data_IF_398158641435
#
_entry.id   IF_398158641435
#
_cell.length_a   1.000
_cell.length_b   1.000
_cell.length_c   1.000
_cell.angle_alpha   90.00
_cell.angle_beta   90.00
_cell.angle_gamma   90.00
#
_symmetry.space_group_name_H-M   'P 1'
#
loop_
_entity.id
_entity.type
_entity.pdbx_description
1 polymer ?
#
# COMPACT_ATOMS: atom_id res chain seq x y z
N UNK A 1 3.44 -32.24 -31.19
CA UNK A 1 3.06 -31.56 -29.55
C UNK A 1 2.14 -32.25 -29.06
N UNK A 2 2.54 -33.12 -27.89
CA UNK A 2 1.78 -33.86 -26.61
C UNK A 2 1.07 -32.80 -25.66
N UNK A 3 -0.28 -32.65 -25.98
CA UNK A 3 -0.86 -31.44 -24.95
C UNK A 3 -1.56 -32.49 -23.91
N UNK A 4 -1.68 -31.72 -22.44
CA UNK A 4 -2.32 -32.02 -21.21
C UNK A 4 -3.50 -32.32 -21.54
N UNK A 5 -4.21 -33.65 -20.99
CA UNK A 5 -6.05 -34.34 -20.75
C UNK A 5 -6.32 -33.96 -19.68
N UNK A 6 -7.59 -33.57 -19.07
CA UNK A 6 -8.27 -33.68 -17.84
C UNK A 6 -8.98 -34.58 -18.16
N UNK A 7 -9.34 -35.74 -16.97
CA UNK A 7 -9.99 -36.86 -16.94
C UNK A 7 -11.63 -36.54 -16.09
N UNK A 8 -12.73 -36.28 -17.33
CA UNK A 8 -13.68 -36.00 -16.63
C UNK A 8 -14.89 -36.65 -17.57
N UNK A 9 -15.95 -36.79 -16.26
CA UNK A 9 -17.04 -38.37 -16.73
C UNK A 9 -16.64 -39.59 -17.17
N UNK A 10 -15.56 -39.74 -17.15
CA UNK A 10 -14.85 -41.11 -17.54
C UNK A 10 -13.65 -40.98 -18.62
N UNK A 11 -14.19 -39.57 -19.71
CA UNK A 11 -13.53 -39.09 -20.93
C UNK A 11 -12.49 -38.40 -20.39
N UNK A 12 -11.29 -38.21 -21.50
CA UNK A 12 -9.89 -37.24 -21.77
C UNK A 12 -10.27 -36.22 -22.41
N UNK A 13 -10.26 -34.87 -21.65
CA UNK A 13 -10.40 -33.94 -22.47
C UNK A 13 -9.46 -32.91 -23.35
N UNK A 14 -9.13 -32.20 -23.66
CA UNK A 14 -8.41 -31.16 -23.86
C UNK A 14 -8.83 -29.80 -22.93
N UNK A 15 -8.15 -29.24 -22.31
CA UNK A 15 -8.97 -27.84 -21.43
C UNK A 15 -8.41 -27.05 -22.01
N UNK A 16 -9.26 -25.94 -23.10
CA UNK A 16 -8.46 -24.85 -23.02
C UNK A 16 -8.26 -23.89 -21.64
N UNK A 17 -8.66 -23.67 -20.74
CA UNK A 17 -8.41 -23.10 -19.46
C UNK A 17 -9.03 -24.14 -18.45
N UNK A 18 -8.17 -23.94 -17.04
CA UNK A 18 -8.39 -24.49 -15.82
C UNK A 18 -8.66 -23.40 -14.49
N UNK A 19 -9.83 -23.86 -13.82
CA UNK A 19 -10.06 -22.66 -13.08
C UNK A 19 -10.19 -23.07 -11.90
N UNK A 20 -10.18 -22.86 -10.49
CA UNK A 20 -10.38 -23.38 -8.87
C UNK A 20 -11.77 -22.71 -8.52
N UNK A 21 -12.64 -23.73 -7.84
CA UNK A 21 -13.52 -23.06 -7.04
C UNK A 21 -13.37 -23.72 -5.55
N UNK A 22 -13.94 -22.75 -4.72
CA UNK A 22 -13.84 -23.17 -3.61
C UNK A 22 -15.46 -22.55 -2.86
N UNK A 23 -16.41 -23.20 -1.96
CA UNK A 23 -17.59 -23.37 -1.45
C UNK A 23 -18.49 -21.93 -2.75
N UNK A 24 -18.29 -22.65 -3.86
CA UNK A 24 -18.94 -22.38 -4.79
C UNK A 24 -18.52 -21.35 -5.55
N UNK A 25 -17.79 -20.54 -4.73
CA UNK A 25 -16.47 -18.95 -5.47
C UNK A 25 -15.33 -18.92 -5.76
N UNK A 26 -15.01 -18.54 -7.39
CA UNK A 26 -13.95 -18.60 -7.74
C UNK A 26 -12.78 -18.56 -7.03
N UNK A 27 -11.60 -18.81 -7.02
CA UNK A 27 -10.77 -18.92 -6.46
C UNK A 27 -9.43 -18.04 -7.05
N UNK A 28 -8.26 -17.48 -6.59
CA UNK A 28 -7.15 -17.27 -6.97
C UNK A 28 -5.99 -18.24 -5.84
N UNK A 29 -5.32 -19.25 -5.62
CA UNK A 29 -4.73 -19.57 -4.86
C UNK A 29 -3.27 -19.07 -4.96
N UNK A 30 -3.20 -19.01 -3.92
CA UNK A 30 -1.42 -18.58 -3.89
C UNK A 30 -0.03 -19.96 -4.07
N UNK A 31 -1.04 -20.81 -3.94
CA UNK A 31 -0.24 -22.22 -4.18
C UNK A 31 -1.10 -23.23 -4.71
N UNK A 32 -0.89 -23.73 -5.73
CA UNK A 32 -1.37 -25.44 -5.96
C UNK A 32 -0.78 -26.67 -6.03
N UNK A 33 -0.81 -27.64 -4.90
CA UNK A 33 -0.44 -28.41 -4.41
C UNK A 33 -0.46 -29.59 -5.43
N UNK A 34 0.12 -29.99 -6.56
CA UNK A 34 -0.47 -31.51 -7.26
C UNK A 34 0.39 -33.19 -7.31
N UNK A 35 0.09 -33.85 -6.71
CA UNK A 35 0.62 -35.03 -6.59
C UNK A 35 1.02 -35.80 -7.75
N UNK A 36 2.64 -36.24 -8.15
CA UNK A 36 2.92 -36.70 -9.16
C UNK A 36 3.98 -38.00 -9.02
N UNK A 37 4.19 -39.14 -9.68
CA UNK A 37 4.64 -40.02 -9.48
C UNK A 37 4.99 -40.01 -7.80
N UNK A 38 4.33 -40.03 -6.97
CA UNK A 38 4.50 -40.56 -5.27
C UNK A 38 4.89 -39.52 -4.73
N UNK A 39 5.33 -38.23 -5.45
CA UNK A 39 5.88 -37.32 -4.73
C UNK A 39 4.67 -35.51 -5.14
N UNK A 40 5.34 -34.70 -3.99
CA UNK A 40 4.14 -33.46 -4.48
C UNK A 40 5.21 -32.35 -4.69
N UNK A 41 4.14 -31.58 -6.24
CA UNK A 41 4.96 -30.85 -6.76
C UNK A 41 3.83 -30.03 -6.28
N UNK A 42 4.68 -28.58 -6.09
CA UNK A 42 3.99 -27.16 -5.45
C UNK A 42 3.99 -26.57 -6.91
N UNK A 43 3.18 -26.05 -7.17
CA UNK A 43 2.77 -24.63 -8.56
C UNK A 43 2.36 -23.17 -7.74
N UNK A 44 3.46 -22.35 -7.71
CA UNK A 44 2.95 -21.19 -7.19
C UNK A 44 2.25 -20.31 -8.69
N UNK A 45 1.28 -19.67 -8.38
CA UNK A 45 1.09 -18.61 -9.07
C UNK A 45 1.72 -17.49 -9.20
N UNK A 46 2.33 -16.95 -10.71
CA UNK A 46 3.44 -16.42 -10.78
C UNK A 46 3.30 -15.07 -9.80
N UNK A 47 3.38 -14.84 -8.66
CA UNK A 47 3.19 -13.66 -7.80
C UNK A 47 4.40 -12.14 -8.87
N UNK A 48 3.27 -11.49 -8.85
CA UNK A 48 3.73 -9.80 -9.10
C UNK A 48 4.40 -9.67 -7.66
N UNK A 49 5.57 -9.40 -7.36
CA UNK A 49 6.25 -8.59 -5.95
C UNK A 49 5.57 -7.63 -5.23
N UNK A 50 5.06 -7.51 -4.58
CA UNK A 50 4.26 -6.37 -3.89
C UNK A 50 5.61 -5.67 -3.62
N UNK A 51 5.38 -4.26 -4.10
CA UNK A 51 6.06 -3.47 -4.19
C UNK A 51 4.80 -1.90 -3.84
N UNK A 52 5.88 -1.22 -2.94
CA UNK A 52 5.02 -0.16 -3.12
C UNK A 52 6.12 1.11 -2.86
N UNK A 53 5.16 2.69 -3.78
CA UNK A 53 5.96 3.94 -3.56
C UNK A 53 5.00 4.80 -2.65
N UNK A 54 5.58 5.83 -2.05
CA UNK A 54 4.82 6.91 -1.15
C UNK A 54 5.09 8.40 -1.70
N UNK A 55 4.09 8.81 -1.78
CA UNK A 55 3.95 10.47 -2.30
C UNK A 55 3.64 11.67 -1.02
N UNK A 56 4.47 12.43 -0.54
CA UNK A 56 4.02 13.15 0.38
C UNK A 56 3.84 14.61 -0.35
N UNK A 57 3.06 15.55 0.43
CA UNK A 57 1.80 16.74 -0.47
C UNK A 57 2.55 17.65 0.31
N UNK A 58 2.79 18.87 -0.07
CA UNK A 58 2.93 20.11 0.75
C UNK A 58 1.64 21.00 1.18
N UNK A 59 1.77 21.38 2.23
CA UNK A 59 0.56 22.46 2.78
C UNK A 59 1.70 24.11 3.19
N UNK A 60 1.34 25.08 2.74
CA UNK A 60 1.03 26.86 3.10
C UNK A 60 0.62 26.94 3.81
N UNK A 61 1.26 28.11 4.31
CA UNK A 61 0.41 29.15 5.11
C UNK A 61 1.04 30.16 4.90
N UNK A 62 0.51 31.31 4.43
CA UNK A 62 0.97 32.93 4.67
C UNK A 62 0.32 33.45 6.22
N UNK A 63 1.70 33.96 6.55
CA UNK A 63 1.37 34.84 7.74
C UNK A 63 0.97 36.26 7.83
N UNK A 64 0.85 36.71 6.82
CA UNK A 64 0.61 38.17 6.32
C UNK A 64 1.25 39.26 6.83
N UNK A 65 2.62 38.46 6.62
CA UNK A 65 3.34 40.16 7.31
C UNK A 65 3.61 40.06 8.30
N UNK A 66 2.95 39.57 9.66
CA UNK A 66 2.89 39.32 10.89
C UNK A 66 4.55 39.15 11.46
N UNK A 67 4.67 40.01 11.74
CA UNK A 67 6.04 39.46 12.58
C UNK A 67 6.33 38.55 14.11
N UNK A 68 5.13 38.17 14.36
CA UNK A 68 4.66 37.35 15.59
C UNK A 68 4.34 36.62 14.92
N UNK A 69 5.03 35.12 14.93
CA UNK A 69 4.84 33.82 14.36
C UNK A 69 3.42 33.40 15.25
N UNK A 70 2.74 32.95 14.21
CA UNK A 70 1.30 32.16 14.78
C UNK A 70 1.05 30.70 14.42
N UNK A 71 1.00 29.79 15.45
CA UNK A 71 0.84 28.56 15.40
C UNK A 71 -0.26 28.33 15.17
N UNK A 72 -0.38 26.94 13.59
CA UNK A 72 -1.15 27.09 13.11
C UNK A 72 -0.76 25.10 12.98
N UNK A 73 -2.47 24.65 12.85
CA UNK A 73 -2.64 23.25 12.49
C UNK A 73 -3.20 23.11 10.60
N UNK A 74 -2.17 22.79 9.97
CA UNK A 74 -2.02 22.59 8.43
C UNK A 74 -1.91 21.09 8.45
N UNK A 75 -3.00 20.57 7.34
CA UNK A 75 -3.38 19.09 6.88
C UNK A 75 -2.38 19.03 5.55
N UNK A 76 -1.31 18.00 5.62
CA UNK A 76 -1.21 18.01 4.16
C UNK A 76 -1.25 16.19 3.82
N UNK A 77 -1.08 15.42 2.83
CA UNK A 77 -1.47 14.43 2.50
C UNK A 77 -0.13 13.48 1.90
N UNK A 78 -0.45 12.37 2.15
CA UNK A 78 0.35 11.35 2.00
C UNK A 78 -0.21 10.23 1.21
N UNK A 79 0.67 9.64 0.63
CA UNK A 79 -0.46 8.56 -0.63
C UNK A 79 0.85 7.69 -0.92
N UNK A 80 0.22 6.38 -1.19
CA UNK A 80 0.81 5.00 -1.24
C UNK A 80 0.27 4.26 -2.32
N UNK A 81 1.26 4.22 -3.15
CA UNK A 81 0.76 3.70 -4.94
C UNK A 81 1.77 1.76 -4.49
N UNK A 82 0.40 1.01 -4.58
CA UNK A 82 1.01 -0.68 -4.70
C UNK A 82 0.93 -1.04 -6.12
N UNK A 83 2.02 -2.12 -6.14
CA UNK A 83 1.62 -2.57 -7.34
C UNK A 83 2.10 -4.38 -7.09
N UNK A 84 1.17 -5.13 -7.63
CA UNK A 84 1.36 -6.79 -7.41
C UNK A 84 0.88 -6.74 -5.65
N UNK A 85 1.16 -8.26 -5.16
CA UNK A 85 0.63 -8.72 -4.39
C UNK A 85 -0.79 -9.36 -4.64
N UNK A 86 -0.99 -9.49 -3.32
CA UNK A 86 -2.03 -11.12 -3.43
C UNK A 86 -3.19 -10.70 -2.57
N UNK A 87 -4.88 -10.83 -2.62
CA UNK A 87 -5.87 -10.40 -1.97
C UNK A 87 -5.69 -8.61 -1.84
N UNK A 88 -7.08 -8.93 -0.83
CA UNK A 88 -6.87 -7.55 -0.27
C UNK A 88 -5.92 -6.80 0.62
N UNK A 89 -5.36 -5.71 0.44
CA UNK A 89 -4.36 -4.79 0.86
C UNK A 89 -4.58 -4.25 2.08
N UNK A 90 -3.61 -4.29 3.02
CA UNK A 90 -3.59 -3.67 4.36
C UNK A 90 -3.09 -2.55 4.76
N UNK A 91 -3.24 -1.39 4.69
CA UNK A 91 -2.52 -0.42 5.04
C UNK A 91 -2.25 0.36 6.42
N UNK A 92 -0.95 0.44 7.10
CA UNK A 92 -0.66 0.96 8.67
C UNK A 92 0.61 2.15 7.98
N UNK A 93 -0.32 2.78 8.56
CA UNK A 93 0.58 4.45 8.66
C UNK A 93 1.21 4.63 9.84
N UNK A 94 1.91 4.94 9.63
CA UNK A 94 3.05 5.76 11.21
C UNK A 94 3.59 6.80 10.86
N UNK A 95 4.23 8.05 11.92
CA UNK A 95 5.11 8.59 11.61
C UNK A 95 6.56 8.50 11.71
N UNK A 96 7.54 8.49 11.22
CA UNK A 96 8.49 8.03 10.91
C UNK A 96 9.72 8.90 11.39
N UNK A 97 8.93 10.48 11.46
CA UNK A 97 9.99 11.49 11.92
C UNK A 97 8.79 12.85 11.26
N UNK A 98 9.70 14.07 12.10
CA UNK A 98 9.40 15.21 12.09
C UNK A 98 10.18 16.03 12.15
N UNK A 99 10.35 17.51 11.99
CA UNK A 99 11.71 18.68 11.85
C UNK A 99 11.09 20.22 11.70
N UNK A 100 10.75 20.95 13.44
CA UNK A 100 10.29 21.64 12.95
C UNK A 100 8.63 21.80 12.68
N UNK A 101 8.09 20.82 13.61
CA UNK A 101 6.80 20.69 14.10
C UNK A 101 6.15 20.18 14.89
N UNK A 102 5.04 20.07 15.57
CA UNK A 102 4.82 19.39 16.87
C UNK A 102 3.54 19.03 16.75
N UNK A 103 2.75 18.13 17.71
CA UNK A 103 1.19 17.57 17.63
C UNK A 103 1.03 16.91 16.24
N UNK A 104 1.99 16.20 15.84
CA UNK A 104 1.73 15.53 14.32
C UNK A 104 0.93 14.07 14.38
N UNK A 105 -0.59 14.67 14.13
CA UNK A 105 -1.37 13.53 13.99
C UNK A 105 -1.47 12.51 12.16
N UNK A 106 -1.94 11.47 12.62
CA UNK A 106 -2.36 10.78 10.72
C UNK A 106 -3.74 10.21 11.40
N UNK A 107 -4.56 10.85 10.18
CA UNK A 107 -5.97 10.77 9.51
C UNK A 107 -6.04 9.01 9.55
N UNK A 108 -7.29 8.72 10.11
CA UNK A 108 -7.73 7.01 9.94
C UNK A 108 -7.09 6.25 8.87
N UNK A 109 -6.12 5.40 9.57
CA UNK A 109 -5.35 4.55 8.33
C UNK A 109 -6.29 3.63 7.99
N UNK A 110 -7.28 3.31 7.60
CA UNK A 110 -8.28 2.09 6.90
C UNK A 110 -7.95 1.75 5.71
N UNK A 111 -8.80 0.88 4.60
CA UNK A 111 -7.89 0.75 3.80
C UNK A 111 -7.39 1.73 2.62
N UNK A 112 -7.07 2.60 2.77
CA UNK A 112 -6.73 3.67 2.30
C UNK A 112 -5.55 4.35 1.87
N UNK A 113 -5.18 4.07 0.82
CA UNK A 113 -3.86 4.11 0.29
C UNK A 113 -3.73 5.72 0.25
N UNK A 114 -4.28 6.37 1.01
CA UNK A 114 -3.82 8.20 1.50
C UNK A 114 -4.25 8.68 2.88
N UNK A 115 -3.97 9.21 3.26
CA UNK A 115 -3.82 9.85 4.55
C UNK A 115 -3.69 11.13 4.72
N UNK A 116 -4.39 11.69 5.85
CA UNK A 116 -4.00 13.41 6.15
C UNK A 116 -3.30 13.23 6.88
N UNK A 117 -2.22 14.02 7.08
CA UNK A 117 -1.41 14.38 8.36
C UNK A 117 -1.34 15.85 8.75
N UNK A 118 -1.85 15.92 9.80
CA UNK A 118 -1.76 17.50 10.08
C UNK A 118 -0.61 17.14 11.33
N UNK A 119 0.17 18.56 11.14
CA UNK A 119 1.01 19.01 12.53
C UNK A 119 0.51 20.47 12.68
N UNK A 120 1.05 20.69 13.45
CA UNK A 120 1.09 21.94 14.24
C UNK A 120 2.76 22.95 14.01
N UNK A 121 2.89 24.23 13.38
CA UNK A 121 3.85 25.07 13.03
C UNK A 121 3.71 26.49 13.38
N UNK A 122 4.95 26.79 13.06
CA UNK A 122 5.19 28.61 13.50
C UNK A 122 6.28 28.96 12.80
N UNK A 123 7.21 27.91 11.95
CA UNK A 123 8.21 27.69 11.15
C UNK A 123 7.67 26.80 9.80
N UNK A 124 9.02 27.16 8.79
CA UNK A 124 8.67 25.41 7.78
C UNK A 124 9.35 24.65 8.09
N UNK A 125 8.67 23.43 8.08
CA UNK A 125 9.05 21.99 8.66
C UNK A 125 8.37 21.18 7.61
N UNK A 126 8.89 19.83 8.17
CA UNK A 126 8.16 18.58 7.51
C UNK A 126 8.04 17.48 8.17
N UNK A 127 7.39 16.55 8.10
CA UNK A 127 6.73 15.45 8.70
C UNK A 127 7.42 14.44 7.53
N UNK A 128 7.95 13.11 7.75
CA UNK A 128 7.79 11.73 7.06
C UNK A 128 7.24 10.90 7.90
N UNK A 129 6.28 10.53 6.94
CA UNK A 129 5.04 9.09 7.30
C UNK A 129 5.70 7.80 6.95
N UNK A 130 5.87 7.05 7.56
CA UNK A 130 5.94 5.40 6.69
C UNK A 130 4.27 4.63 6.38
N UNK A 131 4.42 4.15 5.12
CA UNK A 131 3.24 2.98 5.28
C UNK A 131 3.66 1.64 5.21
N UNK A 132 3.49 0.79 5.62
CA UNK A 132 3.34 -0.87 5.73
C UNK A 132 2.24 -1.21 4.95
N UNK A 133 2.42 -1.82 3.95
CA UNK A 133 1.39 -2.44 2.84
C UNK A 133 1.76 -3.86 3.18
N UNK A 134 0.74 -4.64 3.57
CA UNK A 134 0.54 -6.22 3.22
C UNK A 134 -0.35 -6.46 2.51
N UNK A 135 -0.01 -7.47 2.01
CA UNK A 135 -0.78 -8.29 0.96
C UNK A 135 -1.66 -10.26 1.77
N UNK A 136 -1.35 -9.72 3.22
CA UNK A 136 -1.20 -11.35 3.59
C UNK A 136 -0.32 -12.45 3.95
N UNK A 137 0.29 -12.27 2.85
CA UNK A 137 1.72 -13.34 2.76
C UNK A 137 2.96 -12.53 2.85
N UNK A 138 3.41 -11.27 1.89
CA UNK A 138 4.37 -10.76 1.97
C UNK A 138 4.01 -9.20 2.41
N UNK A 139 4.88 -8.32 2.54
CA UNK A 139 4.85 -6.70 2.90
C UNK A 139 5.72 -5.73 2.56
N UNK A 140 6.06 -4.45 2.51
CA UNK A 140 6.30 -3.47 2.02
C UNK A 140 5.92 -2.50 3.12
N UNK A 141 7.66 -1.37 2.82
CA UNK A 141 7.09 -0.23 3.13
C UNK A 141 7.88 0.95 2.57
N UNK A 142 6.85 1.95 2.31
CA UNK A 142 7.33 3.11 1.92
C UNK A 142 7.19 4.76 2.50
N UNK A 143 8.06 5.79 2.63
CA UNK A 143 8.25 6.43 3.29
C UNK A 143 7.50 7.61 1.97
N UNK A 144 6.70 8.77 2.64
CA UNK A 144 6.61 10.28 2.26
C UNK A 144 6.79 10.94 3.16
N UNK A 145 7.57 12.40 2.48
CA UNK A 145 7.54 13.71 3.43
C UNK A 145 6.57 14.44 2.85
N UNK A 146 6.15 14.65 3.68
CA UNK A 146 5.05 16.26 3.71
C UNK A 146 6.34 17.55 3.79
N UNK A 147 6.18 18.16 3.15
CA UNK A 147 6.20 20.11 3.33
C UNK A 147 5.41 20.67 4.04
N UNK A 148 5.55 21.40 4.91
CA UNK A 148 4.78 22.34 5.77
C UNK A 148 5.28 23.72 5.75
N UNK A 149 5.14 24.69 4.54
CA UNK A 149 5.74 25.97 4.38
C UNK A 149 4.85 27.25 5.26
N UNK A 150 5.96 27.87 5.56
CA UNK A 150 5.81 29.00 6.87
C UNK A 150 6.44 30.03 6.13
N UNK A 151 5.72 31.01 5.61
CA UNK A 151 5.89 32.31 4.85
C UNK A 151 5.21 33.29 5.34
N UNK A 152 6.16 34.75 4.88
CA UNK A 152 5.39 35.80 4.84
C UNK A 152 5.36 36.62 3.42
N UNK A 153 4.47 36.95 2.68
CA UNK A 153 4.48 37.25 1.69
C UNK A 153 4.86 39.25 1.44
N UNK A 154 5.79 39.55 0.96
CA UNK A 154 6.32 40.83 0.89
C UNK A 154 5.53 41.82 0.69
#
# INVERSE_FOLDING_TARGET
>A
MSGWLIKWGGAYRKPWIVRLKWGGTWINPAAVRLRWGGGWVTIYTAYTSLSSNATGSSAQYNNGNSRTPMTRQLGARASIYTAGGNGNLTYSWFVSGSSQVSNVSIGPSGPHCDVSVTATMNQTGSVTVGCTVSDGQSSTTAYATNYYDYFNTV
#
